data_IF_483903399227
#
_entry.id   IF_483903399227
#
_cell.length_a   1.000
_cell.length_b   1.000
_cell.length_c   1.000
_cell.angle_alpha   90.00
_cell.angle_beta   90.00
_cell.angle_gamma   90.00
#
_symmetry.space_group_name_H-M   'P 1'
#
loop_
_entity.id
_entity.type
_entity.pdbx_description
1 polymer ?
#
# COMPACT_ATOMS: atom_id res chain seq x y z
N UNK A 1 -14.49 0.10 5.64
CA UNK A 1 -15.32 1.16 5.33
C UNK A 1 -14.90 1.59 4.15
N UNK A 2 -15.97 1.99 3.25
CA UNK A 2 -15.95 2.31 1.83
C UNK A 2 -15.63 3.91 1.85
N UNK A 3 -14.26 4.34 0.82
CA UNK A 3 -13.95 5.68 0.78
C UNK A 3 -15.67 6.69 0.16
N UNK A 4 -16.17 7.88 0.66
CA UNK A 4 -17.14 8.01 0.12
C UNK A 4 -17.38 8.23 -0.85
N UNK A 5 -17.93 8.31 -1.99
CA UNK A 5 -17.64 8.24 -3.44
C UNK A 5 -17.10 9.68 -4.40
N UNK A 6 -17.60 10.72 -3.36
CA UNK A 6 -17.36 12.07 -3.45
C UNK A 6 -15.66 12.41 -3.49
N UNK A 7 -15.34 11.15 -2.90
CA UNK A 7 -13.47 11.62 -2.83
C UNK A 7 -12.79 10.36 -3.58
N UNK A 8 -13.69 9.46 -4.25
CA UNK A 8 -12.60 8.77 -5.36
C UNK A 8 -11.96 9.53 -6.43
N UNK A 9 -12.29 10.59 -7.07
CA UNK A 9 -12.39 11.62 -8.22
C UNK A 9 -11.14 12.13 -8.08
N UNK A 10 -10.84 12.68 -6.97
CA UNK A 10 -9.85 13.40 -6.66
C UNK A 10 -8.46 12.83 -6.36
N UNK A 11 -9.07 11.44 -5.42
CA UNK A 11 -7.72 10.90 -5.38
C UNK A 11 -6.77 10.13 -6.38
N UNK A 12 -7.91 9.51 -7.31
CA UNK A 12 -7.66 9.06 -8.56
C UNK A 12 -6.79 10.08 -9.43
N UNK A 13 -7.29 11.51 -9.62
CA UNK A 13 -6.74 12.12 -10.05
C UNK A 13 -5.37 12.30 -9.52
N UNK A 14 -4.99 12.27 -8.05
CA UNK A 14 -3.68 12.52 -7.58
C UNK A 14 -3.17 11.43 -7.74
N UNK A 15 -3.56 10.25 -7.46
CA UNK A 15 -2.39 9.51 -8.14
C UNK A 15 -2.40 8.96 -9.15
N UNK A 16 -3.05 9.43 -10.01
CA UNK A 16 -2.77 9.53 -11.81
C UNK A 16 -1.37 10.48 -12.09
N UNK A 17 -1.72 11.75 -11.50
CA UNK A 17 -0.44 12.55 -11.69
C UNK A 17 0.73 12.15 -11.07
N UNK A 18 1.24 11.41 -10.41
CA UNK A 18 2.66 11.04 -10.21
C UNK A 18 2.95 10.22 -11.47
N UNK A 19 2.37 9.76 -12.62
CA UNK A 19 2.49 9.61 -14.01
C UNK A 19 2.75 11.12 -14.84
N UNK A 20 3.79 11.07 -15.47
CA UNK A 20 4.01 12.19 -16.69
C UNK A 20 2.57 12.42 -17.72
N UNK A 21 2.12 11.41 -18.36
CA UNK A 21 0.94 11.23 -18.46
C UNK A 21 -0.12 10.82 -17.99
N UNK A 22 -0.91 11.64 -16.96
CA UNK A 22 -2.16 10.69 -16.17
C UNK A 22 -3.04 10.18 -17.00
N UNK A 23 -3.67 11.04 -18.03
CA UNK A 23 -4.55 10.29 -18.53
C UNK A 23 -4.48 8.45 -18.99
N UNK A 24 -3.19 8.13 -19.71
CA UNK A 24 -2.51 7.01 -19.83
C UNK A 24 -3.17 5.96 -18.49
N UNK A 25 -2.92 6.49 -17.22
CA UNK A 25 -3.46 5.88 -15.99
C UNK A 25 -4.79 5.58 -15.99
N UNK A 26 -5.56 6.80 -16.38
CA UNK A 26 -6.74 6.86 -16.12
C UNK A 26 -7.41 5.88 -16.83
N UNK A 27 -6.90 5.76 -18.59
CA UNK A 27 -7.40 4.46 -19.13
C UNK A 27 -6.79 3.17 -19.06
N UNK A 28 -5.80 3.28 -18.35
CA UNK A 28 -5.62 1.33 -17.73
C UNK A 28 -6.62 1.39 -16.85
N UNK A 29 -6.57 2.16 -15.65
CA UNK A 29 -7.95 1.82 -14.94
C UNK A 29 -8.95 1.60 -15.70
N UNK A 30 -9.41 2.24 -16.69
CA UNK A 30 -10.78 2.03 -17.31
C UNK A 30 -11.22 0.88 -18.04
N UNK A 31 -9.90 0.54 -18.19
CA UNK A 31 -9.55 -0.95 -19.35
C UNK A 31 -9.60 -1.89 -18.32
N UNK A 32 -8.46 -1.98 -17.92
CA UNK A 32 -8.02 -2.96 -17.09
C UNK A 32 -8.28 -3.16 -15.37
N UNK A 33 -9.20 -2.15 -14.86
CA UNK A 33 -9.07 -1.64 -13.39
C UNK A 33 -7.97 -1.29 -12.56
N UNK A 34 -6.75 -1.62 -13.20
CA UNK A 34 -5.49 -1.50 -12.34
C UNK A 34 -4.61 -0.64 -13.65
N UNK A 35 -3.31 0.15 -12.93
CA UNK A 35 -2.30 0.71 -13.76
C UNK A 35 -1.16 0.32 -13.29
N UNK A 36 0.08 1.19 -13.85
CA UNK A 36 1.59 0.98 -13.77
C UNK A 36 1.77 2.33 -13.53
N UNK A 37 2.12 2.56 -12.03
CA UNK A 37 2.33 4.29 -11.56
C UNK A 37 3.89 3.95 -11.18
N UNK A 38 4.66 5.28 -11.90
CA UNK A 38 5.82 5.49 -11.34
C UNK A 38 6.22 5.52 -9.46
N UNK A 39 7.00 5.23 -8.97
CA UNK A 39 7.49 5.50 -7.88
C UNK A 39 8.34 6.90 -7.84
N UNK A 40 8.52 7.69 -6.95
CA UNK A 40 9.57 8.89 -6.45
C UNK A 40 9.36 9.94 -6.82
N UNK A 41 7.72 10.02 -7.22
CA UNK A 41 7.10 11.53 -7.69
C UNK A 41 6.22 11.96 -6.60
N UNK A 42 5.03 11.39 -6.42
CA UNK A 42 4.12 11.77 -5.43
C UNK A 42 4.31 10.71 -4.43
N UNK A 43 4.44 9.74 -4.21
CA UNK A 43 4.85 8.40 -2.94
C UNK A 43 5.92 7.65 -3.66
N UNK A 44 6.57 6.82 -2.69
CA UNK A 44 7.20 5.85 -2.86
C UNK A 44 6.18 4.57 -1.97
N UNK A 45 6.77 3.61 -2.41
CA UNK A 45 6.20 2.29 -1.60
C UNK A 45 7.19 1.41 -0.73
N UNK A 46 6.73 1.18 0.35
CA UNK A 46 7.71 0.67 1.40
C UNK A 46 7.10 -0.90 0.99
N UNK A 47 7.96 -2.30 0.48
CA UNK A 47 7.68 -3.53 0.41
C UNK A 47 7.82 -4.78 1.57
N UNK A 48 6.77 -4.84 2.02
CA UNK A 48 6.21 -5.75 3.60
C UNK A 48 6.80 -6.71 2.59
N UNK A 49 6.97 -8.48 3.58
CA UNK A 49 6.47 -9.40 3.24
C UNK A 49 5.44 -9.90 3.76
N UNK A 50 4.47 -10.83 3.43
CA UNK A 50 3.17 -11.02 4.08
C UNK A 50 3.46 -11.71 4.78
N UNK A 51 4.01 -12.48 5.62
CA UNK A 51 4.67 -13.14 6.84
C UNK A 51 4.48 -12.25 7.82
N UNK A 52 5.81 -10.80 7.62
CA UNK A 52 5.65 -9.61 8.36
C UNK A 52 4.73 -8.90 8.66
N UNK A 53 3.56 -8.83 8.20
CA UNK A 53 2.50 -8.47 8.17
C UNK A 53 1.88 -8.96 9.21
N UNK A 54 1.37 -10.74 8.51
CA UNK A 54 0.46 -11.61 9.26
C UNK A 54 1.20 -11.73 10.81
N UNK A 55 2.28 -11.63 11.42
CA UNK A 55 2.98 -12.26 12.61
C UNK A 55 2.53 -10.61 13.24
N UNK A 56 2.70 -9.35 12.33
CA UNK A 56 2.69 -8.21 13.61
C UNK A 56 1.62 -8.06 13.78
N UNK A 57 0.08 -8.38 12.74
CA UNK A 57 -1.51 -8.39 13.19
C UNK A 57 -1.29 -9.63 13.66
N UNK A 58 -0.70 -11.02 14.41
CA UNK A 58 -1.35 -12.12 15.24
C UNK A 58 -2.43 -12.78 14.01
N UNK A 59 -2.85 -12.56 12.75
CA UNK A 59 -3.22 -13.84 11.81
C UNK A 59 -3.04 -13.19 10.14
N UNK A 60 -3.94 -13.78 9.61
CA UNK A 60 -3.85 -14.16 8.15
C UNK A 60 -4.99 -13.46 7.39
N UNK A 61 -6.05 -13.47 8.18
CA UNK A 61 -7.71 -13.23 7.36
C UNK A 61 -7.58 -11.85 7.05
N UNK A 62 -8.08 -11.83 5.95
CA UNK A 62 -8.21 -10.77 5.11
C UNK A 62 -8.53 -9.61 5.63
N UNK A 63 -9.89 -9.53 6.24
CA UNK A 63 -10.68 -8.49 7.09
C UNK A 63 -10.40 -8.18 7.60
N UNK A 64 -9.76 -8.80 8.85
CA UNK A 64 -9.16 -8.77 9.89
C UNK A 64 -7.90 -8.04 10.12
N UNK A 65 -6.66 -8.38 8.83
CA UNK A 65 -5.62 -7.34 8.66
C UNK A 65 -6.39 -6.22 7.95
N UNK A 66 -7.20 -5.99 7.11
CA UNK A 66 -7.25 -4.57 6.66
C UNK A 66 -8.25 -3.55 7.50
N UNK A 67 -9.17 -4.51 8.75
CA UNK A 67 -9.40 -3.97 9.64
C UNK A 67 -8.06 -3.25 10.55
N UNK A 68 -7.03 -3.97 10.83
CA UNK A 68 -6.30 -3.76 12.11
C UNK A 68 -4.62 -3.15 11.05
N UNK A 69 -4.70 -3.27 10.11
CA UNK A 69 -3.99 -2.08 9.17
C UNK A 69 -4.70 -0.75 8.84
N UNK A 70 -6.07 -0.30 8.79
CA UNK A 70 -6.81 0.52 8.70
C UNK A 70 -6.52 1.71 9.87
N UNK A 71 -6.77 1.05 11.02
CA UNK A 71 -6.49 1.64 12.04
C UNK A 71 -5.26 1.71 12.50
N UNK A 72 -4.30 1.24 12.30
CA UNK A 72 -2.01 1.53 13.10
C UNK A 72 -2.26 2.26 12.07
N UNK A 73 -1.92 2.26 10.78
CA UNK A 73 -1.07 2.71 9.90
C UNK A 73 -1.76 4.09 9.21
N UNK A 74 -3.52 4.66 9.56
CA UNK A 74 -4.11 5.59 8.97
C UNK A 74 -3.80 6.13 7.47
N UNK A 75 -3.63 5.08 6.53
CA UNK A 75 -2.77 5.16 5.51
C UNK A 75 -2.91 4.02 4.47
N UNK A 76 -2.53 4.48 2.72
CA UNK A 76 -2.83 3.63 1.95
C UNK A 76 -1.94 1.99 2.17
N UNK A 77 -2.45 1.28 1.61
CA UNK A 77 -2.03 -0.18 1.54
C UNK A 77 -2.62 -1.16 0.35
N UNK A 78 -1.23 -1.61 -0.71
CA UNK A 78 -1.65 -2.29 -1.74
C UNK A 78 -1.19 -3.99 -1.17
N UNK A 79 -1.73 -4.99 -1.54
CA UNK A 79 -1.87 -6.19 -1.39
C UNK A 79 -1.55 -6.97 -2.96
N UNK A 80 0.08 -7.55 -3.28
CA UNK A 80 -0.03 -8.18 -4.26
C UNK A 80 -0.81 -9.27 -4.17
N UNK A 81 -1.66 -10.23 -4.98
CA UNK A 81 -2.34 -11.32 -4.73
C UNK A 81 -2.34 -12.59 -5.54
N UNK A 82 -1.17 -12.39 -6.51
CA UNK A 82 -0.82 -13.07 -7.28
C UNK A 82 -0.76 -14.54 -6.92
N UNK A 83 -0.34 -14.58 -5.28
CA UNK A 83 0.37 -15.50 -4.56
C UNK A 83 -0.27 -15.20 -2.98
N UNK A 84 -0.38 -15.76 -2.30
CA UNK A 84 -0.47 -16.31 -0.95
C UNK A 84 0.39 -15.49 -0.26
N UNK A 85 1.57 -15.37 -0.69
CA UNK A 85 2.75 -14.60 -0.06
C UNK A 85 3.24 -13.75 -1.13
N UNK A 86 2.38 -12.77 -1.96
CA UNK A 86 2.64 -11.64 -2.62
C UNK A 86 2.95 -10.81 -1.16
N UNK A 87 3.76 -9.79 -1.15
CA UNK A 87 3.89 -8.85 -0.51
C UNK A 87 2.79 -7.54 -0.16
N UNK A 88 2.81 -6.62 0.84
CA UNK A 88 2.42 -5.49 0.91
C UNK A 88 3.21 -4.52 0.52
N UNK A 89 2.53 -3.06 0.29
CA UNK A 89 3.04 -2.29 -0.07
C UNK A 89 2.88 -1.06 0.37
N UNK A 90 2.67 -0.67 1.10
CA UNK A 90 2.30 0.63 2.41
C UNK A 90 3.14 1.92 1.15
N UNK A 91 2.10 2.61 0.81
CA UNK A 91 2.57 3.95 0.35
C UNK A 91 3.17 5.33 1.35
N UNK A 92 3.84 5.90 1.04
CA UNK A 92 4.78 6.73 1.97
C UNK A 92 5.39 8.15 1.15
N UNK A 93 5.32 9.00 2.40
CA UNK A 93 5.60 10.19 1.27
C UNK A 93 7.08 10.10 1.06
N UNK A 94 7.76 10.58 -0.50
CA UNK A 94 8.93 10.49 -1.02
C UNK A 94 10.35 11.43 0.08
N UNK A 95 9.70 12.00 0.60
CA UNK A 95 10.75 12.44 1.25
C UNK A 95 10.96 11.94 3.18
N UNK A 96 9.79 11.09 2.93
CA UNK A 96 9.62 10.61 4.05
C UNK A 96 10.80 9.65 4.34
N UNK A 97 11.84 9.82 6.04
CA UNK A 97 12.36 8.69 6.40
C UNK A 97 12.23 7.57 6.77
N UNK A 98 12.94 6.18 5.97
CA UNK A 98 12.64 5.09 6.27
C UNK A 98 13.85 4.33 6.56
N UNK A 99 14.17 3.78 7.68
CA UNK A 99 14.92 3.16 8.66
C UNK A 99 14.98 2.02 9.02
N UNK A 100 13.86 0.95 8.66
CA UNK A 100 13.02 -0.26 8.74
C UNK A 100 14.26 -1.33 7.37
N UNK A 101 14.17 -2.64 7.92
CA UNK A 101 14.75 -3.24 6.83
C UNK A 101 14.37 -3.96 5.84
N UNK A 102 12.80 -3.52 5.38
CA UNK A 102 12.21 -3.86 4.19
C UNK A 102 12.72 -2.95 3.21
N UNK A 103 12.62 -3.27 1.79
CA UNK A 103 13.24 -2.51 1.05
C UNK A 103 11.90 -0.94 0.52
N UNK A 104 12.64 0.09 0.59
CA UNK A 104 11.38 1.12 -0.49
C UNK A 104 11.77 1.31 -1.99
N UNK A 105 11.07 1.05 -2.38
CA UNK A 105 10.85 1.43 -3.65
C UNK A 105 10.57 2.68 -4.42
N UNK A 106 11.40 3.22 -4.81
CA UNK A 106 11.36 4.44 -5.27
C UNK A 106 11.63 4.52 -6.70
N UNK A 107 12.20 5.65 -7.20
CA UNK A 107 12.67 6.17 -8.64
C UNK A 107 13.29 5.12 -9.43
N UNK A 108 12.72 5.00 -10.63
CA UNK A 108 12.52 3.88 -11.37
C UNK A 108 12.01 2.45 -11.46
N UNK A 109 10.57 2.31 -10.70
CA UNK A 109 10.10 1.55 -10.11
C UNK A 109 8.54 1.85 -10.20
N UNK A 110 7.85 0.76 -11.29
CA UNK A 110 6.31 1.17 -11.22
C UNK A 110 5.78 -0.06 -10.61
N UNK A 111 4.93 0.87 -9.60
CA UNK A 111 3.46 -0.23 -8.69
C UNK A 111 2.30 -0.40 -9.28
N UNK A 112 1.69 -1.53 -9.67
CA UNK A 112 0.25 -1.79 -10.01
C UNK A 112 -0.50 -1.24 -9.07
N UNK A 113 -1.30 -0.16 -9.07
CA UNK A 113 -2.25 0.73 -8.69
C UNK A 113 -3.91 0.47 -9.26
N UNK A 114 -4.19 -0.87 -8.23
CA UNK A 114 -5.65 -0.78 -8.54
C UNK A 114 -6.76 0.24 -8.51
N UNK A 115 -7.88 0.28 -9.54
CA UNK A 115 -8.39 1.51 -9.83
C UNK A 115 -9.78 1.80 -8.28
N UNK A 116 -10.23 1.96 -7.53
CA UNK A 116 -10.93 2.77 -6.47
C UNK A 116 -12.00 2.40 -6.73
N UNK A 117 -12.71 1.44 -5.81
CA UNK A 117 -13.43 1.03 -5.76
C UNK A 117 -14.24 0.56 -6.38
N UNK A 118 -13.61 -0.23 -7.58
CA UNK A 118 -13.70 -1.30 -8.76
C UNK A 118 -12.92 -2.92 -8.09
N UNK A 119 -14.41 -3.44 -8.40
CA UNK A 119 -13.69 -4.63 -7.98
C UNK A 119 -12.84 -5.72 -8.24
N UNK A 120 -12.18 -6.80 -6.79
CA UNK A 120 -11.12 -7.04 -7.06
C UNK A 120 -10.53 -7.87 -8.04
N UNK A 121 -9.37 -7.14 -8.30
CA UNK A 121 -8.27 -7.73 -9.81
C UNK A 121 -7.68 -9.09 -8.97
N UNK A 122 -7.17 -10.09 -9.80
CA UNK A 122 -6.83 -10.85 -9.59
C UNK A 122 -5.21 -10.71 -9.29
N UNK A 123 -4.92 -9.24 -9.70
CA UNK A 123 -3.26 -9.32 -9.33
C UNK A 123 -3.09 -8.18 -7.83
N UNK A 124 -3.90 -7.17 -7.75
CA UNK A 124 -3.39 -6.25 -6.39
C UNK A 124 -5.12 -5.81 -6.24
N UNK A 125 -4.61 -5.84 -5.17
CA UNK A 125 -6.07 -5.04 -4.60
C UNK A 125 -5.66 -4.21 -3.23
N UNK A 126 -6.17 -2.67 -2.88
CA UNK A 126 -6.46 -1.75 -2.04
C UNK A 126 -7.07 -2.99 -0.53
N UNK A 127 -6.17 -2.81 0.02
CA UNK A 127 -6.26 -3.59 1.55
C UNK A 127 -6.91 -2.21 2.42
N UNK A 128 -6.53 -0.96 2.33
CA UNK A 128 -6.50 -0.06 2.51
C UNK A 128 -6.91 1.34 1.78
N UNK A 129 -7.83 1.78 1.15
CA UNK A 129 -7.84 2.69 0.09
C UNK A 129 -7.36 4.26 0.35
N UNK A 130 -6.74 4.86 0.11
CA UNK A 130 -6.59 6.28 0.20
C UNK A 130 -8.19 7.38 0.41
N UNK A 131 -7.82 7.60 1.30
CA UNK A 131 -9.00 8.50 1.94
C UNK A 131 -9.27 9.64 1.32
N UNK A 132 -8.30 10.25 1.01
CA UNK A 132 -7.82 12.10 0.56
C UNK A 132 -6.61 12.17 -0.50
N UNK A 133 -6.77 13.16 -1.12
CA UNK A 133 -5.70 13.25 -1.80
C UNK A 133 -4.29 13.37 -1.18
N UNK A 134 -3.60 12.63 -1.63
CA UNK A 134 -1.87 12.57 -0.31
C UNK A 134 -2.19 12.45 0.25
N UNK A 135 -2.91 11.41 1.21
CA UNK A 135 -2.97 10.43 2.23
C UNK A 135 -1.86 9.58 2.16
N UNK A 136 -1.36 9.42 2.74
CA UNK A 136 -0.13 8.47 2.77
C UNK A 136 0.31 8.21 4.23
N UNK A 137 1.17 6.66 4.27
CA UNK A 137 1.81 6.19 5.88
C UNK A 137 2.80 6.58 6.46
N UNK A 138 2.56 7.72 7.40
CA UNK A 138 3.75 7.56 8.40
C UNK A 138 4.51 6.47 8.47
N UNK A 139 6.23 5.90 8.21
CA UNK A 139 6.41 5.20 7.99
C UNK A 139 7.14 4.88 9.02
N UNK A 140 6.88 5.71 10.34
CA UNK A 140 7.50 5.49 11.69
C UNK A 140 6.26 4.33 12.47
N UNK A 141 4.82 4.72 11.79
CA UNK A 141 3.68 3.80 12.35
C UNK A 141 4.15 2.64 11.76
N UNK A 142 4.87 2.27 10.34
CA UNK A 142 4.88 0.61 9.95
C UNK A 142 6.19 0.17 10.51
N UNK A 143 7.37 1.06 11.06
CA UNK A 143 8.32 0.27 11.38
C UNK A 143 7.48 0.24 13.11
N UNK A 144 7.47 1.05 13.74
CA UNK A 144 6.45 0.27 15.04
C UNK A 144 5.59 -0.82 14.87
N UNK A 145 4.90 -1.09 13.92
CA UNK A 145 4.11 -2.48 13.57
C UNK A 145 5.34 -3.77 13.45
N UNK A 146 6.30 -3.35 12.90
CA UNK A 146 6.96 -4.76 12.06
C UNK A 146 8.16 -4.64 13.27
N UNK A 147 8.32 -4.02 14.59
CA UNK A 147 9.37 -4.38 14.96
C UNK A 147 7.80 -5.54 16.53
N UNK A 148 6.75 -5.44 15.91
CA UNK A 148 5.76 -6.02 17.19
C UNK A 148 6.13 -7.62 16.52
N UNK A 149 6.12 -7.62 15.00
CA UNK A 149 6.27 -9.63 14.53
C UNK A 149 7.74 -10.04 14.68
N UNK A 150 8.74 -9.17 15.37
CA UNK A 150 10.08 -9.70 15.43
C UNK A 150 10.13 -10.43 16.47
N UNK A 151 10.10 -11.65 16.61
CA UNK A 151 10.32 -12.30 17.78
C UNK A 151 11.39 -12.21 18.37
N UNK A 152 10.73 -11.48 19.89
CA UNK A 152 11.63 -11.62 20.94
C UNK A 152 13.14 -12.98 20.85
N UNK A 153 13.66 -12.79 20.08
CA UNK A 153 15.03 -13.46 20.52
C UNK A 153 15.37 -14.08 21.52
N UNK A 154 14.76 -15.27 22.14
CA UNK A 154 14.69 -15.89 23.22
C UNK A 154 16.52 -16.11 23.16
N UNK A 155 17.37 -15.02 24.15
CA UNK A 155 18.32 -15.56 24.68
C UNK A 155 18.46 -16.20 25.09
N UNK A 156 18.94 -17.23 25.03
CA UNK A 156 19.00 -18.54 25.57
C UNK A 156 20.23 -18.75 26.75
N UNK A 157 20.33 -19.55 27.78
CA UNK A 157 21.38 -18.93 29.34
C UNK A 157 23.12 -19.47 28.55
#
# INVERSE_FOLDING_TARGET
>A
MTAPQSNRQPVAAWLAAADPHPHTVHLAWARQGLALIPLGRRFDAIRVPAERVHAAVGGAEPEAVAAFLADWLDGPVIRDVRSAFGPYYVLVATDAAWHGAEERLSTNTLLGVPRLGHPLTMLTRWVVPPSVPGDLCDPAHLAALLMTADPLRTVGP
#
